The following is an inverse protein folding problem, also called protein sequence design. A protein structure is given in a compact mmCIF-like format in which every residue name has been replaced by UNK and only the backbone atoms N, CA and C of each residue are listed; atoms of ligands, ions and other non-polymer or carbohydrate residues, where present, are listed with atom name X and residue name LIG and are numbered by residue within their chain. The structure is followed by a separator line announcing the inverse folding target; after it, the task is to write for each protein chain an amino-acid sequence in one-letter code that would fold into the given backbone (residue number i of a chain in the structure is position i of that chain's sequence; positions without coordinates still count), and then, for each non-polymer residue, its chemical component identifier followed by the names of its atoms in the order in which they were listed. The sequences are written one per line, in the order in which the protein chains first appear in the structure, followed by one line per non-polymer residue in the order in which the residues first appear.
data_IF_473831265196
#
_entry.id   IF_473831265196
#
_cell.length_a   1.000
_cell.length_b   1.000
_cell.length_c   1.000
_cell.angle_alpha   90.00
_cell.angle_beta   90.00
_cell.angle_gamma   90.00
#
_symmetry.space_group_name_H-M   'P 1'
#
loop_
_entity.id
_entity.type
_entity.pdbx_description
1 polymer ?
#
# COMPACT_ATOMS: atom_id res chain seq x y z
N UNK A 1 -1.53 -4.58 -11.16
CA UNK A 1 -1.97 -4.55 -10.66
C UNK A 1 -1.64 -4.37 -9.43
N UNK A 2 -1.99 -3.35 -8.16
CA UNK A 2 -1.38 -3.12 -6.99
C UNK A 2 -1.03 -4.61 -6.49
N UNK A 3 -2.00 -5.41 -6.37
CA UNK A 3 -1.79 -6.85 -5.63
C UNK A 3 -0.61 -7.56 -6.57
N UNK A 4 -0.43 -7.29 -7.84
CA UNK A 4 0.92 -8.37 -7.98
C UNK A 4 1.94 -7.56 -7.39
N UNK A 5 2.08 -6.50 -7.45
CA UNK A 5 3.38 -5.56 -6.67
C UNK A 5 3.25 -6.07 -5.16
N UNK A 6 2.27 -5.92 -4.66
CA UNK A 6 2.46 -7.15 -3.21
C UNK A 6 2.55 -8.06 -3.28
N UNK A 7 2.50 -8.90 -4.39
CA UNK A 7 3.15 -10.52 -4.39
C UNK A 7 4.34 -10.46 -4.67
N UNK A 8 5.09 -9.74 -5.08
CA UNK A 8 6.82 -9.85 -5.77
C UNK A 8 7.38 -8.72 -4.50
N UNK A 9 7.19 -8.06 -3.81
CA UNK A 9 7.71 -7.44 -2.76
C UNK A 9 7.83 -8.34 -1.53
N UNK A 10 8.97 -8.59 -1.36
CA UNK A 10 9.08 -9.23 0.42
C UNK A 10 9.41 -8.80 1.31
N UNK A 11 8.88 -7.66 0.89
CA UNK A 11 8.52 -6.24 2.17
C UNK A 11 7.97 -6.27 3.48
N UNK A 12 7.68 -5.77 4.49
CA UNK A 12 6.81 -5.99 5.64
C UNK A 12 5.37 -5.82 5.16
N UNK A 13 4.54 -7.61 5.76
CA UNK A 13 3.22 -7.47 4.80
C UNK A 13 2.02 -6.72 5.44
N UNK A 14 2.47 -5.72 6.63
CA UNK A 14 1.67 -5.38 7.64
C UNK A 14 1.61 -3.66 6.68
N UNK A 15 2.85 -3.39 5.70
CA UNK A 15 2.82 -1.91 5.16
C UNK A 15 2.14 -2.09 3.35
N UNK A 16 1.02 -1.11 3.27
CA UNK A 16 0.61 -1.55 1.84
C UNK A 16 1.23 -1.11 0.53
N UNK A 17 1.38 -1.36 -0.12
CA UNK A 17 2.41 -0.62 -1.42
C UNK A 17 1.77 1.29 -1.91
N UNK A 18 2.63 1.69 -1.44
CA UNK A 18 3.18 2.97 -1.53
C UNK A 18 3.81 3.48 -3.33
N UNK A 19 3.38 4.36 -3.60
CA UNK A 19 3.48 5.10 -4.62
C UNK A 19 3.85 6.39 -4.98
N UNK A 20 4.85 7.05 -6.05
CA UNK A 20 4.81 8.34 -5.65
C UNK A 20 3.74 8.64 -7.11
N UNK A 21 3.57 10.12 -6.21
CA UNK A 21 2.57 11.15 -7.50
C UNK A 21 3.63 11.15 -8.77
N UNK A 22 3.31 11.21 -9.75
CA UNK A 22 3.76 11.21 -11.09
C UNK A 22 3.87 12.43 -11.37
N UNK A 23 2.78 13.41 -10.78
CA UNK A 23 2.77 14.76 -11.10
C UNK A 23 3.74 15.33 -10.47
N UNK A 24 3.32 15.43 -8.76
CA UNK A 24 4.44 16.19 -7.92
C UNK A 24 5.05 15.61 -7.37
N UNK A 25 5.36 14.17 -7.16
CA UNK A 25 6.61 13.54 -6.78
C UNK A 25 6.16 13.41 -5.17
N UNK A 26 4.87 13.25 -4.50
CA UNK A 26 4.44 13.03 -3.65
C UNK A 26 3.85 12.07 -3.28
N UNK A 27 4.26 11.21 -1.86
CA UNK A 27 3.90 10.05 -1.71
C UNK A 27 2.16 9.38 -1.54
N UNK A 28 2.09 8.75 -1.93
CA UNK A 28 0.38 8.57 -1.89
C UNK A 28 0.25 7.22 -1.44
N UNK A 29 -0.93 7.38 -0.54
CA UNK A 29 -0.80 6.58 0.43
C UNK A 29 -2.29 5.79 0.14
N UNK A 30 -2.94 4.69 0.09
CA UNK A 30 -4.42 4.06 -0.13
C UNK A 30 -5.35 4.75 1.36
N UNK A 31 -6.40 4.92 1.12
CA UNK A 31 -7.19 4.82 2.10
C UNK A 31 -7.31 3.58 2.65
N UNK A 32 -7.78 2.77 1.96
CA UNK A 32 -7.65 1.12 2.59
C UNK A 32 -7.01 0.61 1.41
N UNK A 33 -6.66 -0.72 2.00
CA UNK A 33 -5.96 -1.61 1.25
C UNK A 33 -6.06 -3.46 1.88
N UNK A 34 -6.36 -4.40 0.99
CA UNK A 34 -5.93 -5.45 1.86
C UNK A 34 -5.25 -6.25 0.61
N UNK A 35 -4.25 -6.69 1.63
CA UNK A 35 -3.13 -7.07 1.17
C UNK A 35 -3.86 -9.24 0.51
N UNK A 36 -2.39 -9.43 0.02
CA UNK A 36 -2.88 -10.90 -0.70
C UNK A 36 -2.32 -11.92 0.48
N UNK A 37 -1.74 -11.39 1.83
CA UNK A 37 -2.01 -12.26 3.04
C UNK A 37 -3.35 -11.65 3.90
N UNK A 38 -4.28 -11.02 3.52
CA UNK A 38 -5.36 -10.81 4.31
C UNK A 38 -5.63 -9.84 5.23
N UNK A 39 -3.94 -9.04 5.32
CA UNK A 39 -4.06 -7.74 6.28
C UNK A 39 -4.51 -6.95 5.62
N UNK A 40 -5.45 -5.98 6.34
CA UNK A 40 -6.34 -4.72 6.36
C UNK A 40 -5.27 -3.72 6.49
N UNK A 41 -4.75 -2.72 5.62
CA UNK A 41 -5.15 -1.51 6.36
C UNK A 41 -5.62 -0.41 6.05
N UNK A 42 -6.20 0.19 6.65
CA UNK A 42 -7.12 2.04 7.01
C UNK A 42 -6.18 2.97 7.31
N UNK A 43 -6.55 3.77 6.58
CA UNK A 43 -5.76 5.07 6.77
C UNK A 43 -6.05 5.50 8.34
N UNK A 44 -7.32 5.99 8.16
CA UNK A 44 -8.12 6.17 10.02
C UNK A 44 -6.96 5.46 10.59
N UNK A 45 -6.60 4.40 10.97
CA UNK A 45 -6.50 3.79 11.88
C UNK A 45 -4.51 3.98 12.19
N UNK A 46 -4.11 4.90 11.66
CA UNK A 46 -2.58 5.67 11.83
C UNK A 46 -2.80 7.31 12.13
N UNK A 47 -3.91 7.68 11.59
CA UNK A 47 -4.12 8.95 11.73
C UNK A 47 -4.90 9.49 13.19
#
# INVERSE_FOLDING_TARGET
MVRDFDLMDDGDPTTPPMFACEKCGGEMYPEYYKGVHGIEYKLSDIL
#
